data_IF_122729976330
#
_entry.id   IF_122729976330
#
_cell.length_a   1.000
_cell.length_b   1.000
_cell.length_c   1.000
_cell.angle_alpha   90.00
_cell.angle_beta   90.00
_cell.angle_gamma   90.00
#
_symmetry.space_group_name_H-M   'P 1'
#
loop_
_entity.id
_entity.type
_entity.pdbx_description
1 polymer ?
#
# COMPACT_ATOMS: atom_id res chain seq x y z
N UNK A 1 -5.32 22.79 20.52
CA UNK A 1 -5.57 23.30 19.47
C UNK A 1 -5.26 22.57 18.89
N UNK A 2 -5.81 22.12 18.81
CA UNK A 2 -4.97 21.96 17.75
C UNK A 2 -4.58 20.68 17.23
N UNK A 3 -4.81 19.75 18.01
CA UNK A 3 -4.00 18.48 17.42
C UNK A 3 -5.42 17.87 16.48
N UNK A 4 -6.09 18.36 16.34
CA UNK A 4 -7.46 17.59 15.87
C UNK A 4 -7.33 18.24 14.76
N UNK A 5 -6.73 19.75 14.36
CA UNK A 5 -6.57 20.31 13.36
C UNK A 5 -5.64 20.24 12.64
N UNK A 6 -4.33 19.58 13.45
CA UNK A 6 -3.66 18.91 12.59
C UNK A 6 -3.47 17.66 11.58
N UNK A 7 -4.25 16.65 12.54
CA UNK A 7 -4.64 15.70 11.68
C UNK A 7 -5.40 15.82 10.28
N UNK A 8 -5.97 16.53 10.87
CA UNK A 8 -7.30 16.71 9.46
C UNK A 8 -6.69 17.19 8.36
N UNK A 9 -5.49 18.17 8.54
CA UNK A 9 -4.96 18.68 7.68
C UNK A 9 -3.77 17.96 6.82
N UNK A 10 -3.57 16.95 6.97
CA UNK A 10 -2.48 15.98 6.62
C UNK A 10 -2.74 15.75 5.13
N UNK A 11 -4.05 15.75 4.54
CA UNK A 11 -4.38 15.15 3.35
C UNK A 11 -3.68 16.72 2.48
N UNK A 12 -3.74 17.68 2.85
CA UNK A 12 -3.54 18.81 2.27
C UNK A 12 -2.44 18.96 1.75
N UNK A 13 -1.17 18.64 1.75
CA UNK A 13 -0.32 19.22 1.12
C UNK A 13 0.81 18.73 0.10
N UNK A 14 0.06 17.74 -0.46
CA UNK A 14 0.80 17.36 -1.57
C UNK A 14 0.06 17.62 -2.56
N UNK A 15 -0.12 18.21 -2.92
CA UNK A 15 -0.82 18.85 -4.17
C UNK A 15 0.43 18.75 -4.88
N UNK A 16 1.66 18.96 -4.86
CA UNK A 16 1.98 18.18 -5.85
C UNK A 16 2.83 17.57 -6.49
N UNK A 17 2.39 17.30 -7.44
CA UNK A 17 3.37 15.76 -7.71
C UNK A 17 3.48 15.00 -6.21
N UNK A 18 2.39 14.26 -5.80
CA UNK A 18 2.94 13.73 -4.71
C UNK A 18 3.04 12.44 -5.48
N UNK A 19 4.35 11.55 -4.92
CA UNK A 19 5.11 10.47 -5.18
C UNK A 19 3.74 9.38 -5.10
N UNK A 20 2.94 9.53 -4.33
CA UNK A 20 1.81 8.47 -4.05
C UNK A 20 0.07 9.11 -4.13
N UNK A 21 -0.31 8.28 -4.45
CA UNK A 21 -1.65 9.12 -4.88
C UNK A 21 -2.42 9.26 -3.49
N UNK A 22 -2.22 9.21 -2.77
CA UNK A 22 -3.18 9.02 -1.34
C UNK A 22 -1.54 9.41 -0.26
N UNK A 23 -2.14 10.28 0.74
CA UNK A 23 -1.29 10.47 2.25
C UNK A 23 -2.27 11.24 3.02
N UNK A 24 -2.53 10.69 4.49
CA UNK A 24 -3.60 10.81 5.17
C UNK A 24 -2.89 10.21 6.51
N UNK A 25 -3.75 10.39 7.87
CA UNK A 25 -3.70 9.86 8.68
C UNK A 25 -4.66 8.56 9.22
N UNK A 26 -5.08 7.77 9.81
CA UNK A 26 -5.91 7.02 9.90
C UNK A 26 -6.08 6.77 11.75
N UNK A 27 -6.62 7.67 13.10
CA UNK A 27 -6.64 6.93 14.07
C UNK A 27 -5.35 8.02 14.47
N UNK A 28 -4.58 9.13 13.91
CA UNK A 28 -3.37 9.62 14.19
C UNK A 28 -2.34 9.04 14.07
N UNK A 29 -2.35 7.49 12.75
CA UNK A 29 -1.12 7.25 12.36
C UNK A 29 -1.12 7.85 11.03
N UNK A 30 -0.10 8.50 10.66
CA UNK A 30 0.23 8.29 9.18
C UNK A 30 0.16 7.24 8.24
N UNK A 31 -0.48 7.26 7.10
CA UNK A 31 -0.81 6.37 6.03
C UNK A 31 -0.88 6.48 4.43
N UNK A 32 0.16 6.08 3.98
CA UNK A 32 -0.07 6.47 2.55
C UNK A 32 0.22 5.34 1.20
N UNK A 33 -0.41 5.64 0.31
CA UNK A 33 -0.77 4.42 -0.61
C UNK A 33 -0.80 5.10 -2.14
N UNK A 34 -0.57 3.66 -2.68
CA UNK A 34 -0.51 4.15 -4.43
C UNK A 34 -1.49 3.23 -4.60
N UNK A 35 -2.23 3.35 -6.00
CA UNK A 35 -3.29 2.26 -6.46
C UNK A 35 -3.12 2.17 -7.50
N UNK A 36 -3.10 0.79 -7.72
CA UNK A 36 -2.37 0.29 -8.98
C UNK A 36 -3.48 -0.96 -9.77
N UNK A 37 -3.41 -0.72 -10.55
CA UNK A 37 -4.41 -1.66 -11.66
C UNK A 37 -3.42 -3.13 -12.52
N UNK A 38 -4.30 -4.31 -12.03
CA UNK A 38 -3.36 -5.52 -12.99
C UNK A 38 -4.70 -6.26 -13.46
N UNK A 39 -4.51 -6.43 -14.88
CA UNK A 39 -5.27 -7.10 -15.62
C UNK A 39 -5.25 -8.50 -15.33
N UNK A 40 -4.32 -9.06 -15.47
CA UNK A 40 -4.11 -10.87 -15.28
C UNK A 40 -3.69 -10.82 -14.07
N UNK A 41 -2.99 -11.87 -13.98
CA UNK A 41 -2.58 -12.43 -12.66
C UNK A 41 -1.09 -11.90 -12.37
N UNK A 42 -0.28 -11.60 -13.40
CA UNK A 42 1.03 -11.17 -12.57
C UNK A 42 1.16 -9.68 -12.88
N UNK A 43 1.95 -9.08 -12.02
CA UNK A 43 1.91 -7.82 -11.37
C UNK A 43 2.94 -7.16 -11.78
N UNK A 44 3.69 -6.43 -12.71
CA UNK A 44 5.00 -6.17 -13.14
C UNK A 44 5.65 -5.32 -11.99
N UNK A 45 6.70 -6.03 -11.61
CA UNK A 45 7.17 -4.59 -10.60
C UNK A 45 7.33 -3.00 -11.56
N UNK A 46 7.51 -2.99 -12.40
CA UNK A 46 7.64 -1.81 -13.27
C UNK A 46 7.11 -0.91 -13.16
N UNK A 47 5.41 -1.55 -12.66
CA UNK A 47 4.67 -0.23 -12.24
C UNK A 47 4.67 0.21 -10.93
N UNK A 48 5.70 -0.31 -9.99
CA UNK A 48 5.70 0.16 -9.02
C UNK A 48 7.25 1.31 -9.48
N UNK A 49 7.09 2.63 -9.05
CA UNK A 49 8.52 3.28 -9.27
C UNK A 49 9.74 3.29 -8.30
N UNK A 50 10.33 3.59 -8.58
CA UNK A 50 11.89 3.66 -7.73
C UNK A 50 11.85 4.93 -6.91
N UNK A 51 11.17 5.87 -7.13
CA UNK A 51 11.31 7.04 -6.36
C UNK A 51 9.73 6.75 -5.33
N UNK A 52 8.89 6.22 -5.78
CA UNK A 52 7.88 5.61 -4.87
C UNK A 52 8.00 4.66 -4.06
N UNK A 53 9.36 4.02 -3.81
CA UNK A 53 9.81 3.34 -3.05
C UNK A 53 10.44 4.05 -1.84
N UNK A 54 11.26 4.62 -2.28
CA UNK A 54 11.84 5.76 -1.34
C UNK A 54 11.00 6.50 -0.62
N UNK A 55 10.30 7.12 -1.37
CA UNK A 55 8.98 7.82 -0.81
C UNK A 55 8.42 6.79 0.65
N UNK A 56 7.95 5.60 0.49
CA UNK A 56 7.22 5.20 1.48
C UNK A 56 8.21 4.77 2.15
N UNK A 57 9.53 3.96 1.84
CA UNK A 57 10.52 3.49 2.92
C UNK A 57 10.61 4.88 3.89
N UNK A 58 10.85 6.13 3.80
CA UNK A 58 10.77 7.19 4.54
C UNK A 58 9.59 7.29 5.13
N UNK A 59 8.75 7.24 4.87
CA UNK A 59 7.45 7.57 5.52
C UNK A 59 7.36 5.99 6.73
N UNK A 60 7.79 5.50 6.35
CA UNK A 60 7.80 4.37 7.35
C UNK A 60 8.68 4.34 7.92
N UNK A 61 9.90 5.20 7.80
CA UNK A 61 10.44 5.33 9.37
C UNK A 61 10.54 6.30 9.87
N UNK A 62 9.39 6.98 9.64
CA UNK A 62 8.88 8.02 10.80
C UNK A 62 7.59 7.81 11.42
N UNK A 63 7.60 6.17 11.38
CA UNK A 63 6.70 5.17 11.87
C UNK A 63 4.94 5.79 11.47
N UNK A 64 5.49 5.53 9.78
CA UNK A 64 3.99 5.64 9.36
C UNK A 64 3.63 4.15 8.62
N UNK A 65 2.75 3.82 7.64
CA UNK A 65 2.36 2.91 7.36
C UNK A 65 1.94 2.97 5.64
N UNK A 66 2.76 2.52 4.81
CA UNK A 66 2.65 2.51 3.37
C UNK A 66 2.45 1.48 2.89
N UNK A 67 1.08 1.48 1.95
CA UNK A 67 0.86 0.06 1.24
C UNK A 67 0.80 0.56 -0.22
N UNK A 68 0.85 -0.68 -1.04
CA UNK A 68 0.16 -0.66 -2.42
C UNK A 68 -1.01 -0.91 -2.24
N UNK A 69 -2.19 -0.08 -3.02
CA UNK A 69 -3.61 -1.42 -3.48
C UNK A 69 -3.36 -1.83 -4.70
N UNK A 70 -3.45 -3.20 -4.96
CA UNK A 70 -3.90 -3.49 -6.18
C UNK A 70 -5.06 -3.93 -6.45
N UNK A 71 -5.69 -3.40 -7.92
CA UNK A 71 -6.96 -3.85 -8.11
C UNK A 71 -7.03 -5.17 -9.24
N UNK A 72 -7.11 -6.05 -9.10
CA UNK A 72 -7.30 -7.42 -10.29
C UNK A 72 -8.18 -7.06 -10.95
N UNK A 73 -7.93 -6.54 -12.08
CA UNK A 73 -9.93 -6.35 -12.49
C UNK A 73 -10.27 -7.49 -13.33
N UNK A 74 -9.65 -8.56 -13.41
CA UNK A 74 -10.42 -9.63 -14.35
C UNK A 74 -10.89 -10.60 -13.12
N UNK A 75 -10.62 -10.53 -11.80
CA UNK A 75 -11.06 -10.92 -10.73
C UNK A 75 -11.90 -10.02 -10.19
N UNK A 76 -12.52 -9.29 -9.93
CA UNK A 76 -12.55 -8.44 -9.38
C UNK A 76 -11.90 -8.22 -8.03
N UNK A 77 -11.08 -8.23 -7.50
CA UNK A 77 -10.34 -8.39 -6.30
C UNK A 77 -9.14 -7.13 -6.12
N UNK A 78 -9.33 -6.72 -4.81
CA UNK A 78 -8.18 -6.15 -4.21
C UNK A 78 -7.25 -6.26 -3.26
N UNK A 79 -6.31 -6.05 -3.23
CA UNK A 79 -4.98 -6.61 -2.42
C UNK A 79 -4.77 -5.49 -1.87
N UNK A 80 -4.28 -5.78 -0.71
CA UNK A 80 -3.48 -4.83 0.33
C UNK A 80 -2.06 -4.65 0.37
N UNK A 81 -0.87 -4.57 -0.19
CA UNK A 81 0.14 -4.86 -0.56
C UNK A 81 1.22 -4.17 0.79
N UNK A 82 1.25 -4.83 1.52
CA UNK A 82 2.01 -4.30 2.85
C UNK A 82 3.15 -3.89 2.27
N UNK A 83 3.99 -3.02 3.42
CA UNK A 83 4.99 -1.90 2.61
C UNK A 83 6.21 -2.91 2.86
N UNK A 84 6.29 -3.87 4.03
CA UNK A 84 7.29 -4.95 4.65
C UNK A 84 7.45 -6.39 2.60
N UNK A 85 5.88 -6.52 2.53
CA UNK A 85 5.94 -7.67 1.15
C UNK A 85 6.28 -6.90 -0.08
N UNK A 86 6.23 -5.40 -0.09
CA UNK A 86 6.81 -4.97 -1.37
C UNK A 86 8.05 -4.92 -1.67
N UNK A 87 8.70 -4.19 -0.01
CA UNK A 87 10.63 -4.32 -0.17
C UNK A 87 10.78 -5.77 -0.40
N UNK A 88 10.07 -6.64 0.15
CA UNK A 88 10.59 -8.17 -0.38
C UNK A 88 10.89 -8.36 -1.73
N UNK A 89 9.21 -8.17 -2.43
CA UNK A 89 9.44 -8.60 -3.91
C UNK A 89 10.60 -7.46 -4.81
N UNK A 90 10.73 -5.87 -4.28
CA UNK A 90 11.45 -5.46 -4.94
C UNK A 90 13.02 -5.75 -4.75
N UNK A 91 13.18 -6.11 -3.53
CA UNK A 91 14.92 -7.13 -3.61
C UNK A 91 14.89 -7.72 -4.41
N UNK A 92 14.20 -8.69 -4.21
CA UNK A 92 14.13 -10.12 -4.77
C UNK A 92 14.77 -9.24 -6.59
N UNK A 93 13.65 -8.25 -6.98
CA UNK A 93 14.02 -7.95 -8.41
C UNK A 93 15.80 -7.78 -8.65
N UNK A 94 15.50 -6.67 -7.60
CA UNK A 94 17.41 -6.23 -7.84
C UNK A 94 17.91 -6.96 -7.75
N UNK A 95 18.14 -8.32 -7.08
CA UNK A 95 19.06 -9.31 -7.13
C UNK A 95 19.05 -10.04 -7.85
N UNK A 96 18.43 -10.21 -8.88
CA UNK A 96 18.49 -10.79 -10.32
C UNK A 96 17.17 -11.66 -9.78
N UNK A 97 16.35 -11.48 -9.38
CA UNK A 97 15.24 -13.14 -9.23
C UNK A 97 13.96 -12.11 -9.87
N UNK A 98 12.99 -12.58 -10.14
CA UNK A 98 11.75 -12.43 -10.65
C UNK A 98 11.51 -11.15 -10.31
N UNK A 99 11.12 -10.54 -11.81
CA UNK A 99 10.62 -8.89 -12.02
C UNK A 99 9.21 -8.75 -12.32
N UNK A 100 8.54 -9.66 -11.71
CA UNK A 100 7.38 -9.63 -11.24
C UNK A 100 6.31 -10.74 -9.90
N UNK A 101 5.32 -10.42 -9.80
CA UNK A 101 5.09 -10.86 -8.66
C UNK A 101 3.69 -11.78 -8.88
N UNK A 102 3.41 -13.18 -8.99
CA UNK A 102 2.48 -13.46 -9.47
C UNK A 102 1.37 -14.12 -8.42
N UNK A 103 0.15 -14.12 -8.73
CA UNK A 103 -0.79 -14.01 -8.00
C UNK A 103 -1.01 -14.90 -6.70
N UNK A 104 -0.96 -15.86 -7.27
CA UNK A 104 -0.54 -17.43 -5.84
C UNK A 104 0.47 -16.81 -5.07
N UNK A 105 1.83 -15.57 -5.02
CA UNK A 105 2.62 -15.46 -4.01
C UNK A 105 2.25 -14.52 -3.21
N UNK A 106 0.68 -13.98 -3.23
CA UNK A 106 0.14 -13.11 -2.19
C UNK A 106 -0.40 -13.66 -1.02
N UNK A 107 -0.56 -13.02 0.01
CA UNK A 107 -0.98 -13.31 0.91
C UNK A 107 -2.63 -13.26 1.30
N UNK A 108 -3.29 -14.39 1.19
CA UNK A 108 -4.82 -14.63 1.08
C UNK A 108 -5.63 -13.89 2.11
N UNK A 109 -4.62 -13.43 2.89
CA UNK A 109 -5.76 -12.66 4.19
C UNK A 109 -5.88 -11.01 3.43
N UNK A 110 -5.14 -10.69 2.68
CA UNK A 110 -4.80 -8.98 2.37
C UNK A 110 -5.85 -9.20 1.18
N UNK A 111 -6.64 -9.83 0.64
CA UNK A 111 -7.28 -9.64 -0.40
C UNK A 111 -8.80 -9.15 -0.17
N UNK A 112 -9.65 -8.79 -0.93
CA UNK A 112 -11.09 -8.36 -0.48
C UNK A 112 -11.88 -8.11 -1.87
N UNK A 113 -12.74 -8.45 -2.47
CA UNK A 113 -13.58 -8.65 -3.35
C UNK A 113 -14.61 -7.47 -2.93
N UNK A 114 -14.46 -6.59 -4.16
CA UNK A 114 -15.85 -5.05 -3.14
C UNK A 114 -17.02 -5.46 -3.80
N UNK A 115 -17.66 -4.97 -3.17
CA UNK A 115 -19.26 -5.50 -2.63
C UNK A 115 -20.09 -4.15 -3.48
N UNK A 116 -20.41 -4.03 -4.14
CA UNK A 116 -21.47 -2.88 -4.48
C UNK A 116 -20.35 -1.64 -4.94
N UNK A 117 -19.48 -1.82 -4.98
CA UNK A 117 -18.23 -1.07 -5.55
C UNK A 117 -18.40 0.05 -4.38
N UNK A 118 -18.63 -0.17 -3.29
CA UNK A 118 -18.32 1.20 -2.44
C UNK A 118 -17.79 0.85 -1.29
N UNK A 119 -17.31 0.28 -0.65
CA UNK A 119 -16.73 -0.20 0.29
C UNK A 119 -15.66 -0.67 -0.02
N UNK A 120 -15.01 0.01 0.63
CA UNK A 120 -13.23 -0.64 0.78
C UNK A 120 -12.72 -0.73 2.57
N UNK A 121 -12.90 -1.76 3.66
CA UNK A 121 -12.51 -2.12 4.60
C UNK A 121 -10.82 -1.32 5.04
N UNK A 122 -10.50 -0.63 4.61
CA UNK A 122 -9.01 0.08 5.08
C UNK A 122 -8.65 -0.39 6.28
N UNK A 123 -9.78 -0.25 7.26
CA UNK A 123 -9.01 -0.18 8.64
C UNK A 123 -8.48 -1.57 9.12
N UNK A 124 -9.92 -2.62 8.60
CA UNK A 124 -9.46 -4.02 9.05
C UNK A 124 -8.07 -4.38 8.27
N UNK A 125 -7.93 -3.81 7.15
CA UNK A 125 -6.15 -4.46 6.41
C UNK A 125 -5.01 -3.73 7.53
N UNK A 126 -5.44 -2.40 8.15
CA UNK A 126 -4.86 -1.66 8.62
C UNK A 126 -4.14 -2.12 9.72
N UNK A 127 -5.25 -2.56 10.25
CA UNK A 127 -5.54 -3.32 11.84
C UNK A 127 -4.51 -4.49 11.84
N UNK A 128 -5.08 -4.99 10.50
CA UNK A 128 -4.28 -6.88 10.26
C UNK A 128 -2.50 -6.59 10.08
N UNK A 129 -2.27 -5.36 9.44
CA UNK A 129 -1.27 -5.15 9.02
C UNK A 129 -0.32 -4.70 10.05
N UNK A 130 -0.77 -3.77 11.49
CA UNK A 130 -0.36 -3.78 12.05
C UNK A 130 -0.40 -4.73 13.27
N UNK A 131 -1.06 -5.60 13.22
CA UNK A 131 -0.81 -6.63 13.90
C UNK A 131 -0.04 -7.60 13.58
N UNK A 132 0.60 -7.79 12.76
CA UNK A 132 1.95 -8.54 11.80
C UNK A 132 3.38 -7.91 12.17
N UNK A 133 3.17 -6.88 12.15
CA UNK A 133 4.64 -5.82 12.79
C UNK A 133 4.89 -5.86 14.08
N UNK A 134 3.91 -6.52 15.08
CA UNK A 134 4.15 -6.32 16.03
C UNK A 134 4.53 -7.75 16.68
N UNK A 135 4.35 -8.86 15.71
CA UNK A 135 4.48 -10.04 16.11
C UNK A 135 6.14 -10.02 15.47
N UNK A 136 6.37 -9.67 14.73
CA UNK A 136 7.80 -9.88 13.72
C UNK A 136 9.02 -9.48 15.04
#
# INVERSE_FOLDING_TARGET
>A
SSDLDHKQITLAYFEKRSTVDYIGAVQGIPVCFDAKECVADTFPLHNIHEHQITFMTQFEQQDGIAFILIYYSERNELYYMRFEEMIRFWNRACDGGRKSIRYEELDPRFFMKPKNGYYIPYLDFINLDLELREEA
#
